data_IF_125805183704
#
_entry.id   IF_125805183704
#
_cell.length_a   1.000
_cell.length_b   1.000
_cell.length_c   1.000
_cell.angle_alpha   90.00
_cell.angle_beta   90.00
_cell.angle_gamma   90.00
#
_symmetry.space_group_name_H-M   'P 1'
#
loop_
_entity.id
_entity.type
_entity.pdbx_description
1 polymer ?
#
# COMPACT_ATOMS: atom_id res chain seq x y z
N UNK A 1 6.02 -27.25 -1.27
CA UNK A 1 6.60 -26.77 -2.42
C UNK A 1 8.22 -27.01 -2.70
N UNK A 2 9.32 -26.50 -2.18
CA UNK A 2 10.65 -27.63 -2.41
C UNK A 2 10.75 -28.58 -2.40
N UNK A 3 9.98 -29.24 -1.08
CA UNK A 3 10.49 -30.38 -0.67
C UNK A 3 9.92 -31.61 -1.70
N UNK A 4 8.50 -31.39 -2.24
CA UNK A 4 7.66 -31.81 -3.00
C UNK A 4 8.35 -32.06 -4.30
N UNK A 5 8.66 -30.75 -5.02
CA UNK A 5 9.83 -30.78 -6.22
C UNK A 5 10.88 -31.75 -6.70
N UNK A 6 11.41 -31.51 -5.06
CA UNK A 6 12.65 -32.49 -5.37
C UNK A 6 12.25 -34.30 -5.64
N UNK A 7 11.50 -34.40 -4.63
CA UNK A 7 10.55 -35.86 -4.60
C UNK A 7 10.27 -35.96 -6.01
N UNK A 8 9.45 -34.93 -6.77
CA UNK A 8 8.53 -35.10 -8.32
C UNK A 8 9.82 -35.23 -9.12
N UNK A 9 11.14 -34.41 -9.07
CA UNK A 9 12.19 -34.60 -9.81
C UNK A 9 13.28 -35.84 -9.79
N UNK A 10 13.07 -36.53 -8.68
CA UNK A 10 14.05 -37.51 -8.42
C UNK A 10 13.13 -38.67 -8.94
N UNK A 11 11.89 -39.00 -8.75
CA UNK A 11 10.85 -39.64 -9.37
C UNK A 11 10.74 -39.61 -10.69
N UNK A 12 11.03 -38.42 -11.66
CA UNK A 12 11.04 -38.14 -13.12
C UNK A 12 12.59 -38.73 -13.23
N UNK A 13 14.15 -38.37 -12.86
CA UNK A 13 14.89 -39.01 -13.42
C UNK A 13 15.07 -40.64 -12.87
N UNK A 14 14.53 -41.50 -11.94
CA UNK A 14 13.92 -42.67 -11.45
C UNK A 14 13.35 -43.54 -12.77
N UNK A 15 12.04 -42.91 -12.98
CA UNK A 15 11.51 -43.36 -14.15
C UNK A 15 11.68 -43.09 -15.67
N UNK A 16 12.11 -41.57 -16.18
CA UNK A 16 12.89 -41.73 -17.37
C UNK A 16 14.12 -42.58 -17.44
N UNK A 17 15.30 -42.54 -16.66
CA UNK A 17 16.53 -42.65 -16.46
C UNK A 17 16.31 -44.55 -16.41
N UNK A 18 15.97 -44.67 -16.00
CA UNK A 18 15.82 -46.31 -16.65
C UNK A 18 15.82 -47.71 -15.09
N UNK A 19 15.59 -46.48 -14.29
CA UNK A 19 15.45 -47.98 -13.26
C UNK A 19 13.76 -47.60 -12.69
N UNK A 20 13.09 -48.41 -13.62
CA UNK A 20 12.20 -48.80 -13.85
C UNK A 20 11.17 -48.25 -12.14
N UNK A 21 10.41 -47.45 -12.26
CA UNK A 21 9.52 -46.77 -11.14
C UNK A 21 7.90 -47.77 -11.30
N UNK A 22 7.61 -48.41 -12.37
CA UNK A 22 6.68 -49.06 -12.55
C UNK A 22 7.20 -50.22 -13.33
N UNK A 23 6.15 -51.29 -12.75
CA UNK A 23 7.10 -53.09 -13.90
C UNK A 23 6.04 -52.50 -15.45
N UNK A 24 6.66 -52.82 -16.24
CA UNK A 24 6.61 -52.41 -18.02
C UNK A 24 5.46 -53.50 -18.63
N UNK A 25 5.37 -54.54 -17.11
CA UNK A 25 4.67 -55.42 -17.53
C UNK A 25 4.73 -56.90 -16.41
N UNK A 26 3.63 -57.65 -16.54
CA UNK A 26 3.88 -58.27 -15.80
C UNK A 26 3.70 -59.82 -16.51
N UNK A 27 4.60 -60.33 -15.74
CA UNK A 27 4.81 -62.04 -16.40
C UNK A 27 4.25 -62.69 -15.76
N UNK A 28 2.77 -63.62 -16.84
CA UNK A 28 2.23 -64.56 -16.48
C UNK A 28 2.59 -65.88 -16.47
N UNK A 29 2.80 -66.79 -15.69
CA UNK A 29 3.37 -68.40 -16.09
C UNK A 29 2.72 -69.30 -15.06
N UNK A 30 1.40 -70.28 -16.18
CA UNK A 30 0.93 -71.14 -16.35
C UNK A 30 1.64 -72.62 -15.18
N UNK A 31 1.89 -72.22 -13.94
CA UNK A 31 2.62 -73.18 -12.68
C UNK A 31 3.95 -72.68 -11.98
N UNK A 32 3.86 -73.58 -10.52
CA UNK A 32 4.89 -73.01 -10.55
C UNK A 32 6.56 -73.87 -10.28
N UNK A 33 7.03 -72.02 -10.96
CA UNK A 33 8.32 -72.59 -11.01
C UNK A 33 9.24 -72.76 -9.61
N UNK A 34 10.38 -74.05 -10.07
CA UNK A 34 11.67 -74.30 -9.41
C UNK A 34 12.39 -72.82 -8.81
N UNK A 35 13.00 -72.96 -7.55
CA UNK A 35 13.97 -71.60 -7.22
C UNK A 35 15.28 -71.36 -8.64
N UNK A 36 15.74 -72.45 -9.27
CA UNK A 36 16.61 -72.32 -9.88
C UNK A 36 16.39 -71.83 -11.44
N UNK A 37 14.53 -71.56 -11.86
CA UNK A 37 14.37 -71.45 -12.92
C UNK A 37 13.81 -69.88 -12.90
N UNK A 38 13.56 -69.91 -11.37
CA UNK A 38 13.41 -68.07 -11.48
C UNK A 38 14.29 -67.54 -10.85
N UNK A 39 15.48 -67.79 -10.70
CA UNK A 39 16.68 -67.14 -10.79
C UNK A 39 17.13 -67.06 -12.16
N UNK A 40 17.44 -67.83 -12.86
CA UNK A 40 17.93 -67.34 -14.21
C UNK A 40 16.86 -66.34 -14.76
N UNK A 41 15.51 -66.76 -14.76
CA UNK A 41 14.29 -66.06 -15.91
C UNK A 41 15.06 -64.54 -14.86
N UNK A 42 15.02 -64.16 -13.82
CA UNK A 42 15.17 -62.77 -13.25
C UNK A 42 16.43 -62.29 -13.72
N UNK A 43 17.27 -63.37 -13.34
CA UNK A 43 19.16 -62.98 -14.18
C UNK A 43 18.72 -62.47 -15.69
N UNK A 44 18.37 -63.37 -16.29
CA UNK A 44 18.08 -63.18 -18.09
C UNK A 44 17.14 -61.83 -18.17
N UNK A 45 16.12 -61.63 -17.51
CA UNK A 45 14.98 -60.33 -17.89
C UNK A 45 16.39 -59.14 -17.21
N UNK A 46 16.25 -59.33 -16.06
CA UNK A 46 17.49 -58.07 -15.65
C UNK A 46 18.42 -57.74 -16.67
N UNK A 47 19.29 -58.46 -17.21
CA UNK A 47 20.19 -58.28 -18.40
C UNK A 47 19.46 -57.55 -19.76
N UNK A 48 18.49 -58.19 -19.90
CA UNK A 48 18.03 -58.08 -21.23
C UNK A 48 17.16 -56.35 -21.41
N UNK A 49 16.70 -56.52 -20.05
CA UNK A 49 15.28 -55.10 -19.55
C UNK A 49 16.05 -54.02 -18.82
N UNK A 50 16.76 -54.20 -18.28
CA UNK A 50 17.49 -53.56 -17.17
C UNK A 50 18.12 -52.44 -17.70
N UNK A 51 18.14 -50.58 -17.92
CA UNK A 51 18.86 -50.03 -17.44
C UNK A 51 18.58 -49.34 -18.88
N UNK A 52 19.04 -47.90 -19.55
CA UNK A 52 18.20 -47.35 -20.66
C UNK A 52 18.83 -47.83 -21.90
N UNK A 53 19.88 -48.44 -22.43
CA UNK A 53 20.43 -49.20 -23.45
C UNK A 53 19.34 -50.33 -23.90
N UNK A 54 18.43 -51.04 -23.29
CA UNK A 54 17.63 -52.20 -23.26
C UNK A 54 16.35 -51.50 -23.59
N UNK A 55 16.27 -50.12 -23.62
CA UNK A 55 15.07 -49.75 -23.99
C UNK A 55 14.06 -49.57 -24.98
N UNK A 56 12.92 -50.66 -25.03
CA UNK A 56 12.37 -51.06 -26.16
C UNK A 56 12.82 -52.23 -26.82
N UNK A 57 13.37 -53.28 -26.25
CA UNK A 57 13.44 -54.24 -26.59
C UNK A 57 12.19 -54.95 -26.56
N UNK A 58 12.16 -56.13 -27.43
CA UNK A 58 10.69 -57.09 -27.02
C UNK A 58 11.25 -58.61 -26.24
N UNK A 59 9.98 -58.44 -25.53
CA UNK A 59 10.61 -59.67 -24.25
C UNK A 59 9.82 -61.29 -25.76
N UNK A 60 10.80 -61.96 -25.42
CA UNK A 60 10.37 -63.44 -26.02
C UNK A 60 10.18 -64.59 -24.81
N UNK A 61 9.09 -64.95 -24.62
CA UNK A 61 9.01 -65.54 -23.24
C UNK A 61 8.34 -66.91 -23.58
N UNK A 62 9.04 -67.72 -22.90
CA UNK A 62 9.10 -69.45 -23.37
C UNK A 62 8.32 -70.20 -22.27
N UNK A 63 6.80 -70.28 -22.71
CA UNK A 63 5.59 -70.74 -21.74
C UNK A 63 4.97 -69.28 -21.17
N UNK A 64 5.05 -68.00 -20.94
CA UNK A 64 4.53 -67.12 -20.32
C UNK A 64 3.78 -66.05 -21.33
N UNK A 65 2.60 -65.58 -20.54
CA UNK A 65 1.82 -64.07 -21.15
C UNK A 65 2.49 -63.07 -21.00
N UNK A 66 2.96 -61.91 -21.28
CA UNK A 66 3.24 -60.52 -21.00
C UNK A 66 2.62 -59.61 -21.28
N UNK A 67 1.74 -59.11 -20.37
CA UNK A 67 0.43 -58.06 -20.29
C UNK A 67 1.30 -56.98 -19.57
N UNK A 68 1.75 -56.10 -20.66
CA UNK A 68 2.14 -54.94 -21.08
C UNK A 68 1.24 -54.08 -19.95
N UNK A 69 1.92 -52.98 -19.20
CA UNK A 69 1.09 -51.71 -18.38
C UNK A 69 1.42 -50.42 -19.25
N UNK A 70 0.80 -50.33 -20.11
CA UNK A 70 1.03 -49.04 -21.12
C UNK A 70 0.60 -47.96 -19.70
N UNK A 71 1.00 -46.76 -19.77
CA UNK A 71 1.33 -45.28 -19.38
C UNK A 71 0.74 -44.31 -19.53
N UNK A 72 -0.26 -44.04 -20.76
CA UNK A 72 -0.08 -42.87 -21.41
C UNK A 72 -0.73 -41.43 -21.06
N UNK A 73 -1.57 -41.85 -19.82
CA UNK A 73 -1.83 -40.46 -19.03
C UNK A 73 -1.06 -39.98 -18.37
N UNK A 74 -0.03 -40.44 -17.67
CA UNK A 74 1.23 -40.11 -16.51
C UNK A 74 2.32 -39.03 -17.01
N UNK A 75 2.48 -39.56 -18.84
CA UNK A 75 3.32 -38.19 -19.12
C UNK A 75 3.37 -36.97 -19.61
N UNK A 76 1.96 -36.70 -19.50
CA UNK A 76 1.43 -35.16 -20.02
C UNK A 76 0.96 -34.64 -18.28
N UNK A 77 0.56 -35.08 -17.61
CA UNK A 77 0.63 -34.76 -15.97
C UNK A 77 1.85 -34.46 -15.42
N UNK A 78 2.86 -35.33 -15.53
CA UNK A 78 4.47 -34.93 -15.52
C UNK A 78 4.57 -33.25 -15.36
N UNK A 79 4.22 -33.35 -16.95
CA UNK A 79 4.88 -32.23 -18.00
C UNK A 79 4.45 -30.86 -17.16
N UNK A 80 2.84 -30.99 -16.71
CA UNK A 80 1.92 -30.11 -16.82
C UNK A 80 2.47 -29.90 -14.89
N UNK A 81 3.00 -30.74 -13.78
CA UNK A 81 3.18 -30.94 -12.48
C UNK A 81 4.76 -30.21 -12.76
N UNK A 82 5.44 -29.91 -13.46
CA UNK A 82 6.75 -29.42 -13.72
C UNK A 82 6.68 -27.57 -13.82
N UNK A 83 5.78 -27.65 -15.10
CA UNK A 83 5.32 -26.18 -14.99
C UNK A 83 4.54 -25.09 -13.99
N UNK A 84 4.07 -26.14 -13.39
CA UNK A 84 2.98 -25.34 -11.69
C UNK A 84 4.24 -25.53 -10.82
N UNK A 85 5.40 -26.06 -10.71
CA UNK A 85 6.48 -26.00 -9.90
C UNK A 85 7.24 -24.55 -10.32
N UNK A 86 7.21 -24.30 -11.22
CA UNK A 86 8.29 -22.81 -11.46
C UNK A 86 7.68 -22.25 -11.04
N UNK A 87 5.93 -22.29 -11.35
CA UNK A 87 5.14 -21.27 -11.05
C UNK A 87 5.01 -21.00 -8.73
N UNK A 88 5.30 -22.28 -8.61
CA UNK A 88 5.19 -22.12 -6.83
C UNK A 88 6.58 -21.57 -5.98
N UNK A 89 7.52 -21.70 -6.64
CA UNK A 89 8.95 -21.19 -6.62
C UNK A 89 9.12 -19.55 -6.42
N UNK A 90 8.18 -19.79 -7.69
CA UNK A 90 8.09 -18.04 -8.44
C UNK A 90 7.27 -17.10 -7.29
N UNK A 91 6.16 -17.73 -6.76
CA UNK A 91 5.71 -17.01 -5.30
C UNK A 91 6.69 -16.75 -4.49
N UNK A 92 7.00 -17.82 -3.94
CA UNK A 92 8.00 -17.88 -2.94
C UNK A 92 8.83 -16.13 -2.41
N UNK A 93 9.42 -16.46 -3.76
CA UNK A 93 10.60 -15.04 -4.17
C UNK A 93 10.10 -13.94 -4.58
N UNK A 94 7.92 -13.80 -4.48
CA UNK A 94 7.17 -12.75 -5.22
C UNK A 94 8.02 -12.29 -6.83
N UNK A 95 8.73 -13.32 -7.32
CA UNK A 95 9.26 -13.48 -9.06
C UNK A 95 8.07 -13.19 -9.67
N UNK A 96 7.78 -12.83 -10.64
CA UNK A 96 6.91 -12.65 -11.65
C UNK A 96 7.24 -14.02 -12.70
N UNK A 97 6.46 -14.63 -13.39
CA UNK A 97 6.50 -16.50 -14.15
C UNK A 97 7.49 -15.89 -15.25
N UNK A 98 7.47 -14.67 -16.02
CA UNK A 98 8.04 -14.23 -17.24
C UNK A 98 9.82 -14.25 -16.97
N UNK A 99 9.70 -13.38 -15.68
CA UNK A 99 11.58 -13.35 -15.31
C UNK A 99 11.85 -14.98 -15.31
N UNK A 100 11.43 -16.05 -14.97
CA UNK A 100 11.92 -17.41 -15.25
C UNK A 100 11.79 -17.57 -16.62
N UNK A 101 11.23 -16.88 -17.62
CA UNK A 101 11.08 -17.34 -19.11
C UNK A 101 9.92 -18.05 -19.12
N UNK A 102 9.53 -18.23 -18.00
CA UNK A 102 7.80 -18.89 -18.54
C UNK A 102 7.19 -18.09 -19.33
N UNK A 103 6.86 -18.00 -20.47
CA UNK A 103 5.75 -16.90 -21.06
C UNK A 103 4.65 -17.49 -21.58
N UNK A 104 4.36 -18.48 -21.29
CA UNK A 104 3.21 -19.44 -21.58
C UNK A 104 1.42 -19.30 -21.56
N UNK A 105 1.71 -18.13 -20.32
CA UNK A 105 0.64 -17.20 -20.48
C UNK A 105 0.68 -15.84 -20.64
N UNK A 106 1.63 -15.31 -21.21
CA UNK A 106 2.24 -13.48 -21.39
C UNK A 106 2.47 -13.02 -22.60
N UNK A 107 1.60 -12.20 -23.15
CA UNK A 107 2.03 -11.62 -23.85
C UNK A 107 2.47 -10.06 -23.69
N UNK A 108 3.13 -9.98 -24.87
CA UNK A 108 4.50 -8.64 -24.98
C UNK A 108 3.99 -7.68 -24.32
N UNK A 109 2.44 -6.96 -24.36
CA UNK A 109 2.43 -5.68 -23.70
C UNK A 109 2.20 -6.10 -22.18
N UNK A 110 1.76 -7.43 -22.01
CA UNK A 110 1.78 -7.65 -20.53
C UNK A 110 3.07 -7.99 -20.03
N UNK A 111 4.24 -8.18 -20.82
CA UNK A 111 5.37 -8.29 -19.99
C UNK A 111 5.80 -7.08 -19.61
N UNK A 112 5.69 -5.75 -20.29
CA UNK A 112 6.67 -4.36 -20.03
C UNK A 112 5.82 -4.45 -17.84
N UNK A 113 4.41 -4.53 -18.15
CA UNK A 113 3.53 -4.07 -17.27
C UNK A 113 3.82 -5.28 -16.09
N UNK A 114 4.08 -6.26 -16.23
CA UNK A 114 4.73 -7.65 -15.30
C UNK A 114 6.55 -7.23 -14.96
N UNK A 115 7.04 -6.65 -15.42
CA UNK A 115 8.32 -6.24 -15.19
C UNK A 115 8.42 -4.97 -14.57
N UNK A 116 7.85 -3.88 -14.67
CA UNK A 116 6.95 -2.77 -13.65
C UNK A 116 6.75 -3.16 -12.35
N UNK A 117 5.70 -4.32 -12.16
CA UNK A 117 5.04 -4.52 -11.28
C UNK A 117 6.10 -6.06 -9.94
N UNK A 118 7.51 -6.37 -11.13
CA UNK A 118 8.54 -7.15 -10.16
C UNK A 118 9.58 -5.86 -9.46
N UNK A 119 9.59 -4.67 -10.28
CA UNK A 119 10.26 -3.83 -9.83
C UNK A 119 9.44 -3.14 -8.27
N UNK A 120 8.60 -2.96 -8.49
CA UNK A 120 7.68 -2.30 -7.48
C UNK A 120 7.37 -3.30 -6.35
N UNK A 121 7.04 -4.32 -6.73
CA UNK A 121 6.52 -5.28 -5.61
C UNK A 121 7.63 -6.26 -4.65
N UNK A 122 8.34 -6.67 -5.94
CA UNK A 122 9.67 -7.30 -5.41
C UNK A 122 10.78 -6.32 -4.84
N UNK A 123 11.24 -5.79 -6.04
CA UNK A 123 12.67 -5.31 -5.87
C UNK A 123 12.88 -3.70 -4.95
N UNK A 124 12.05 -2.83 -4.92
CA UNK A 124 11.56 -1.63 -4.04
C UNK A 124 11.44 -2.41 -2.69
N UNK A 125 10.74 -2.86 -1.88
CA UNK A 125 10.94 -3.56 -0.53
C UNK A 125 12.52 -3.50 0.00
N UNK A 126 13.24 -4.49 -0.72
CA UNK A 126 14.57 -4.70 -0.59
C UNK A 126 15.67 -3.35 -0.57
N UNK A 127 15.25 -2.74 -1.61
CA UNK A 127 16.37 -1.52 -1.94
C UNK A 127 16.12 -0.42 -0.72
N UNK A 128 14.87 -0.30 -0.45
CA UNK A 128 14.51 0.87 0.90
C UNK A 128 15.46 0.15 1.71
N UNK A 129 14.84 -1.04 2.18
CA UNK A 129 15.97 -1.20 3.59
C UNK A 129 17.35 -1.37 3.12
N UNK A 130 18.25 -1.44 2.05
CA UNK A 130 19.04 -1.30 2.08
C UNK A 130 19.77 0.04 2.20
N UNK A 131 18.76 0.96 1.65
CA UNK A 131 18.72 2.67 1.62
C UNK A 131 18.67 3.02 3.06
N UNK A 132 17.93 2.70 3.82
CA UNK A 132 17.57 2.97 5.50
C UNK A 132 18.71 2.56 6.34
N UNK A 133 19.50 1.04 6.15
CA UNK A 133 20.30 0.54 6.58
C UNK A 133 21.83 1.44 6.13
N UNK A 134 21.87 1.89 5.01
CA UNK A 134 23.24 2.70 4.51
C UNK A 134 23.45 3.96 5.18
N UNK A 135 21.96 4.58 4.86
CA UNK A 135 21.68 5.88 5.47
C UNK A 135 21.77 5.86 7.12
N UNK A 136 21.39 4.92 7.81
CA UNK A 136 21.50 4.65 9.18
C UNK A 136 23.24 4.38 9.88
N UNK A 137 23.95 4.15 8.88
CA UNK A 137 24.56 3.48 9.53
C UNK A 137 26.57 4.73 8.31
N UNK A 138 25.84 4.77 7.70
CA UNK A 138 27.37 5.84 7.12
C UNK A 138 27.05 7.42 6.92
N UNK A 139 26.24 7.77 7.25
CA UNK A 139 25.24 9.05 7.09
C UNK A 139 24.54 9.16 8.32
N UNK A 140 24.92 10.71 9.15
CA UNK A 140 24.54 11.10 10.22
C UNK A 140 23.31 11.90 9.80
N UNK A 141 21.96 11.63 10.80
CA UNK A 141 20.22 12.07 10.54
C UNK A 141 20.71 13.16 10.46
N UNK A 142 20.23 14.03 9.71
CA UNK A 142 20.08 15.80 9.08
C UNK A 142 21.54 16.08 9.06
N UNK A 143 22.10 14.90 8.06
CA UNK A 143 23.28 15.44 6.91
C UNK A 143 22.88 15.53 5.68
N UNK A 144 24.10 16.42 5.34
CA UNK A 144 23.86 17.20 3.88
C UNK A 144 23.84 15.99 2.44
N UNK A 145 24.33 14.75 3.06
CA UNK A 145 24.26 13.72 1.91
C UNK A 145 23.41 12.46 2.63
N UNK A 146 22.78 12.06 1.44
CA UNK A 146 21.98 10.68 1.46
C UNK A 146 22.24 9.95 0.66
N UNK A 147 22.01 8.69 0.33
CA UNK A 147 22.07 7.61 -0.55
C UNK A 147 20.90 6.68 -0.86
N UNK A 148 20.56 6.91 -1.89
CA UNK A 148 19.33 6.58 -2.84
C UNK A 148 19.63 5.28 -3.94
N UNK A 149 18.86 4.25 -4.19
CA UNK A 149 19.13 4.08 -5.49
C UNK A 149 18.14 4.42 -6.22
N UNK A 150 18.66 4.74 -7.51
CA UNK A 150 17.94 4.94 -8.57
C UNK A 150 16.88 4.05 -9.36
N UNK A 151 15.97 3.87 -8.53
CA UNK A 151 14.68 2.01 -9.67
C UNK A 151 14.01 2.91 -10.59
N UNK A 152 13.95 4.49 -10.49
CA UNK A 152 13.02 5.25 -11.29
C UNK A 152 14.12 4.54 -12.93
N UNK A 153 15.71 4.40 -12.76
CA UNK A 153 16.27 4.35 -14.39
C UNK A 153 15.55 2.91 -14.70
N UNK A 154 14.41 1.92 -13.97
CA UNK A 154 14.68 0.95 -14.54
C UNK A 154 12.77 1.07 -14.76
N UNK A 155 12.40 1.97 -14.45
CA UNK A 155 10.90 2.24 -15.39
C UNK A 155 11.04 3.26 -15.87
N UNK A 156 12.42 3.98 -16.74
CA UNK A 156 12.21 4.33 -17.37
C UNK A 156 12.77 3.76 -19.23
N UNK A 157 12.00 2.54 -19.04
CA UNK A 157 11.64 2.21 -20.07
C UNK A 157 10.36 2.96 -21.12
N UNK A 158 9.43 3.42 -20.65
CA UNK A 158 8.34 4.33 -21.06
C UNK A 158 9.17 5.72 -21.10
N UNK A 159 9.64 6.44 -21.28
CA UNK A 159 10.41 7.66 -21.36
C UNK A 159 9.32 8.52 -21.87
N UNK A 160 8.56 7.73 -23.21
CA UNK A 160 7.38 9.04 -23.19
C UNK A 160 6.18 8.83 -22.53
N UNK A 161 5.28 8.03 -21.77
CA UNK A 161 4.35 8.10 -20.99
C UNK A 161 5.23 8.90 -19.68
N UNK A 162 6.35 9.23 -19.04
CA UNK A 162 6.44 9.99 -18.01
C UNK A 162 7.17 11.15 -18.56
N UNK A 163 7.39 11.54 -20.00
CA UNK A 163 7.66 12.98 -20.50
C UNK A 163 5.98 13.44 -20.71
N UNK A 164 4.95 12.59 -21.44
CA UNK A 164 3.90 13.13 -21.59
C UNK A 164 2.96 13.53 -20.20
N UNK A 165 3.25 12.51 -18.89
CA UNK A 165 2.98 13.12 -17.74
C UNK A 165 3.35 14.18 -16.94
N UNK A 166 4.91 14.63 -16.95
CA UNK A 166 5.05 16.01 -16.87
C UNK A 166 4.48 17.11 -17.41
N UNK A 167 4.57 16.74 -18.98
CA UNK A 167 4.14 18.12 -19.99
C UNK A 167 2.71 17.92 -19.82
N UNK A 168 1.86 17.19 -19.32
CA UNK A 168 0.44 17.59 -18.95
C UNK A 168 0.13 18.26 -17.27
N UNK A 169 1.27 17.77 -16.55
CA UNK A 169 1.33 18.46 -15.18
C UNK A 169 1.61 20.00 -15.36
N UNK A 170 3.16 20.10 -16.09
CA UNK A 170 3.17 21.43 -16.69
C UNK A 170 1.99 22.42 -17.55
N UNK A 171 0.98 21.67 -18.34
CA UNK A 171 0.56 22.24 -18.92
C UNK A 171 -0.98 22.76 -18.05
N UNK A 172 -1.63 21.75 -17.23
CA UNK A 172 -2.65 21.82 -15.93
C UNK A 172 -2.21 22.46 -14.78
N UNK A 173 -0.70 22.97 -14.78
CA UNK A 173 -0.11 24.28 -13.77
C UNK A 173 0.13 23.20 -12.19
N UNK A 174 0.23 21.94 -12.80
CA UNK A 174 -0.04 21.73 -11.14
C UNK A 174 1.80 20.90 -10.77
N UNK A 175 3.05 20.69 -11.84
CA UNK A 175 3.91 20.76 -11.78
C UNK A 175 4.84 21.93 -11.83
N UNK A 176 5.27 22.58 -11.23
CA UNK A 176 6.61 23.48 -11.48
C UNK A 176 7.86 22.76 -12.25
N UNK A 177 9.16 23.67 -12.34
CA UNK A 177 10.21 22.95 -13.40
C UNK A 177 11.06 22.18 -11.84
N UNK A 178 11.01 22.75 -10.84
CA UNK A 178 12.03 22.59 -10.36
C UNK A 178 11.19 21.26 -9.31
N UNK A 179 9.64 20.86 -9.21
CA UNK A 179 9.26 19.91 -9.22
C UNK A 179 9.31 18.41 -9.99
N UNK A 180 9.48 18.93 -11.44
CA UNK A 180 10.22 17.76 -12.33
C UNK A 180 11.59 17.62 -12.19
N UNK A 181 12.57 18.45 -11.68
CA UNK A 181 13.86 18.63 -11.62
C UNK A 181 14.57 17.63 -9.79
N UNK A 182 13.42 17.93 -9.22
CA UNK A 182 13.00 17.33 -8.43
C UNK A 182 13.05 15.87 -8.59
N UNK A 183 12.04 15.88 -9.01
CA UNK A 183 11.48 14.08 -9.44
C UNK A 183 12.55 13.13 -10.11
N UNK A 184 13.27 13.86 -10.89
CA UNK A 184 14.37 13.57 -11.75
C UNK A 184 15.79 13.58 -10.78
N UNK A 185 16.16 14.25 -9.65
CA UNK A 185 17.20 14.04 -9.01
C UNK A 185 18.15 14.90 -9.68
N UNK A 186 18.01 15.58 -10.57
CA UNK A 186 18.65 16.50 -11.50
C UNK A 186 19.06 18.04 -10.45
N UNK A 187 19.85 19.02 -10.48
CA UNK A 187 20.21 20.30 -9.81
C UNK A 187 19.13 21.45 -10.04
N UNK A 188 18.37 21.59 -9.40
CA UNK A 188 17.94 22.77 -9.14
C UNK A 188 17.83 24.02 -9.44
N UNK A 189 16.46 24.58 -10.14
CA UNK A 189 17.14 25.84 -10.25
C UNK A 189 16.71 27.02 -9.84
N UNK A 190 16.75 28.08 -9.84
CA UNK A 190 16.64 29.64 -9.11
C UNK A 190 15.48 29.47 -9.14
N UNK A 191 14.38 29.64 -7.42
CA UNK A 191 13.32 29.81 -7.19
C UNK A 191 12.51 30.56 -7.89
N UNK A 192 12.96 31.59 -8.27
CA UNK A 192 12.31 32.65 -9.41
C UNK A 192 11.93 32.28 -11.03
N UNK A 193 12.56 31.21 -11.42
CA UNK A 193 12.09 30.42 -12.58
C UNK A 193 11.71 29.43 -12.79
N UNK A 194 11.90 28.54 -11.40
CA UNK A 194 12.03 27.04 -11.38
C UNK A 194 10.77 26.61 -10.57
N UNK A 195 10.10 27.80 -9.65
CA UNK A 195 8.61 27.38 -9.16
C UNK A 195 8.04 28.24 -9.68
N UNK A 196 7.46 28.72 -10.69
CA UNK A 196 6.53 29.45 -11.57
C UNK A 196 5.76 28.44 -12.19
N UNK A 197 4.46 28.05 -12.08
CA UNK A 197 3.03 27.30 -12.54
C UNK A 197 3.01 27.79 -13.51
N UNK A 198 2.36 27.21 -14.56
CA UNK A 198 1.84 27.35 -15.53
C UNK A 198 0.00 27.81 -15.31
N UNK A 199 -0.39 28.65 -16.23
CA UNK A 199 -1.89 29.03 -15.80
C UNK A 199 -2.44 28.97 -17.47
N UNK A 200 -3.62 27.98 -17.88
CA UNK A 200 -3.92 27.45 -19.24
C UNK A 200 -4.99 28.68 -19.81
N UNK A 201 -4.84 29.19 -20.96
CA UNK A 201 -5.44 30.66 -21.32
C UNK A 201 -6.60 30.03 -21.69
N UNK A 202 -7.08 28.66 -21.79
CA UNK A 202 -7.83 28.73 -22.73
C UNK A 202 -9.37 28.33 -21.67
N UNK A 203 -8.65 28.16 -20.74
CA UNK A 203 -9.66 27.56 -19.47
C UNK A 203 -10.70 28.44 -18.96
N UNK A 204 -11.93 28.02 -19.36
CA UNK A 204 -13.13 29.05 -18.58
C UNK A 204 -14.19 27.91 -17.89
N UNK A 205 -14.67 28.02 -16.81
CA UNK A 205 -15.57 27.54 -16.34
C UNK A 205 -17.04 27.23 -16.91
N UNK A 206 -17.46 25.85 -16.94
CA UNK A 206 -18.34 25.92 -18.08
C UNK A 206 -19.65 26.82 -18.14
N UNK A 207 -19.93 27.77 -17.10
CA UNK A 207 -21.22 28.66 -16.84
C UNK A 207 -20.48 30.17 -17.67
N UNK A 208 -19.28 30.30 -18.04
CA UNK A 208 -19.15 31.67 -18.56
C UNK A 208 -18.93 32.13 -19.86
N UNK A 209 -19.49 30.98 -20.45
CA UNK A 209 -19.21 31.36 -22.54
C UNK A 209 -19.83 32.94 -22.90
N UNK A 210 -21.26 32.99 -22.37
CA UNK A 210 -21.48 34.17 -22.48
C UNK A 210 -20.95 35.43 -22.12
N UNK A 211 -20.12 35.55 -21.24
CA UNK A 211 -19.09 36.83 -21.04
C UNK A 211 -18.26 37.07 -22.21
N UNK A 212 -17.50 36.37 -23.19
CA UNK A 212 -16.50 36.53 -23.54
C UNK A 212 -16.63 36.58 -25.28
N UNK A 213 -18.26 35.93 -25.54
CA UNK A 213 -18.85 36.51 -26.73
C UNK A 213 -18.26 38.40 -27.20
N UNK A 214 -18.38 38.85 -26.26
CA UNK A 214 -18.44 40.44 -26.38
C UNK A 214 -17.04 41.02 -26.66
N UNK A 215 -16.25 40.21 -25.85
CA UNK A 215 -14.63 40.66 -25.84
C UNK A 215 -14.00 40.57 -26.87
N UNK A 216 -14.55 39.45 -27.64
CA UNK A 216 -14.03 38.80 -29.15
C UNK A 216 -14.43 40.23 -30.33
N UNK A 217 -15.50 40.88 -29.81
CA UNK A 217 -15.64 41.78 -31.05
C UNK A 217 -14.87 43.30 -30.98
N UNK A 218 -14.31 43.49 -29.99
CA UNK A 218 -13.43 44.61 -29.24
C UNK A 218 -11.81 44.10 -29.62
N UNK A 219 -11.42 43.36 -29.46
CA UNK A 219 -9.92 43.05 -29.62
C UNK A 219 -9.20 43.19 -30.89
N UNK A 220 -10.13 42.69 -31.94
CA UNK A 220 -9.62 42.93 -33.81
C UNK A 220 -9.26 44.29 -34.39
N UNK A 221 -10.13 45.44 -33.77
CA UNK A 221 -9.85 46.66 -33.55
C UNK A 221 -8.32 47.27 -33.39
N UNK A 222 -7.56 46.78 -31.88
CA UNK A 222 -6.34 47.13 -31.58
C UNK A 222 -5.22 46.28 -32.00
N UNK A 223 -4.99 45.42 -32.84
CA UNK A 223 -3.88 45.23 -33.44
C UNK A 223 -3.21 46.13 -34.19
N UNK A 224 -3.60 47.17 -34.32
CA UNK A 224 -2.91 48.05 -35.45
C UNK A 224 -2.32 49.52 -34.34
N UNK A 225 -1.29 49.17 -33.61
CA UNK A 225 -0.46 50.22 -32.71
C UNK A 225 0.60 49.73 -31.98
N UNK A 226 2.14 49.47 -32.58
CA UNK A 226 2.79 48.99 -31.52
C UNK A 226 3.46 49.72 -30.51
N UNK A 227 3.57 49.21 -29.94
CA UNK A 227 4.47 49.60 -28.39
C UNK A 227 5.43 51.01 -27.77
N UNK A 228 5.34 51.29 -26.57
CA UNK A 228 5.65 50.89 -25.29
C UNK A 228 5.29 51.71 -24.15
N UNK A 229 5.04 50.99 -23.16
CA UNK A 229 5.50 51.59 -21.79
C UNK A 229 4.26 51.87 -20.67
N UNK A 230 4.50 51.16 -19.44
CA UNK A 230 3.93 51.36 -18.24
C UNK A 230 3.54 52.70 -17.89
N UNK A 231 2.22 52.58 -17.59
CA UNK A 231 1.77 52.17 -15.76
C UNK A 231 0.75 51.43 -15.48
N UNK A 232 0.40 50.38 -15.75
CA UNK A 232 -1.39 49.55 -15.33
C UNK A 232 -0.78 48.50 -14.16
N UNK A 233 0.73 48.21 -14.58
CA UNK A 233 1.25 47.29 -13.35
C UNK A 233 1.11 47.95 -11.44
N UNK A 234 0.76 48.76 -11.67
CA UNK A 234 0.55 49.10 -9.96
C UNK A 234 -0.75 49.01 -9.66
N UNK A 235 -1.71 49.46 -10.50
CA UNK A 235 -3.16 48.84 -9.78
C UNK A 235 -3.65 47.35 -10.31
N UNK A 236 -3.22 46.89 -10.81
CA UNK A 236 -3.64 45.36 -11.14
C UNK A 236 -2.89 44.68 -9.53
N UNK A 237 -1.80 45.01 -9.10
CA UNK A 237 -1.22 44.29 -8.11
C UNK A 237 -1.87 44.53 -7.10
N UNK A 238 -2.62 45.90 -6.66
CA UNK A 238 -3.45 46.19 -5.91
C UNK A 238 -4.68 45.12 -5.81
N UNK A 239 -5.62 45.45 -7.04
CA UNK A 239 -6.61 44.28 -6.89
C UNK A 239 -6.52 42.98 -6.40
N UNK A 240 -5.32 42.84 -7.42
CA UNK A 240 -4.90 41.34 -7.00
C UNK A 240 -4.60 41.05 -5.65
N UNK A 241 -4.00 41.85 -5.08
CA UNK A 241 -3.68 41.61 -3.82
C UNK A 241 -4.65 40.65 -2.71
N UNK A 242 -5.75 42.23 -2.94
CA UNK A 242 -7.31 42.58 -2.26
C UNK A 242 -7.59 40.60 -2.67
N UNK A 243 -7.70 40.61 -3.59
CA UNK A 243 -8.43 39.28 -3.81
C UNK A 243 -7.42 38.14 -3.06
N UNK A 244 -6.02 38.13 -3.34
CA UNK A 244 -5.25 37.15 -2.78
C UNK A 244 -5.42 37.02 -1.10
N UNK A 245 -5.48 38.42 -0.74
CA UNK A 245 -5.91 37.99 1.14
C UNK A 245 -7.48 37.41 1.09
N UNK A 246 -8.16 37.83 -0.14
CA UNK A 246 -9.79 37.41 0.27
C UNK A 246 -9.78 35.89 0.39
N UNK A 247 -9.07 35.36 -0.85
CA UNK A 247 -9.10 33.56 -1.49
C UNK A 247 -8.12 33.49 -0.03
N UNK A 248 -6.87 33.86 0.63
CA UNK A 248 -6.11 33.61 2.14
C UNK A 248 -7.10 33.47 3.16
N UNK A 249 -8.43 34.35 3.06
CA UNK A 249 -9.39 34.57 4.25
C UNK A 249 -10.68 33.46 3.79
N UNK A 250 -10.80 32.78 2.50
CA UNK A 250 -11.64 32.01 2.10
C UNK A 250 -11.27 30.62 2.16
N UNK A 251 -9.82 30.42 2.47
CA UNK A 251 -8.91 29.09 2.48
C UNK A 251 -9.35 28.25 3.67
N UNK A 252 -10.11 28.68 5.14
CA UNK A 252 -10.55 28.08 6.62
C UNK A 252 -11.63 27.27 5.62
N UNK A 253 -12.48 26.83 5.26
CA UNK A 253 -13.50 26.20 5.03
C UNK A 253 -13.53 25.06 4.48
N UNK A 254 -12.66 25.18 3.06
CA UNK A 254 -12.06 23.87 2.39
C UNK A 254 -11.13 22.38 3.16
N UNK A 255 -10.03 23.13 3.54
CA UNK A 255 -8.95 22.98 4.40
C UNK A 255 -9.79 22.28 6.00
N UNK A 256 -10.52 22.60 6.30
CA UNK A 256 -11.54 21.96 7.57
C UNK A 256 -12.13 21.00 7.05
N UNK A 257 -13.18 20.99 5.62
CA UNK A 257 -13.12 19.81 5.11
C UNK A 257 -12.66 18.65 5.21
N UNK A 258 -11.65 18.57 4.69
CA UNK A 258 -10.51 17.99 4.06
C UNK A 258 -9.95 17.20 5.46
N UNK A 259 -9.68 18.08 6.59
CA UNK A 259 -8.58 17.54 7.95
C UNK A 259 -9.71 17.02 9.01
N UNK A 260 -11.05 16.86 9.04
CA UNK A 260 -12.31 16.43 9.94
C UNK A 260 -12.38 14.98 9.86
N UNK A 261 -12.47 14.60 8.68
CA UNK A 261 -11.74 12.77 8.91
C UNK A 261 -10.54 12.58 9.30
N UNK A 262 -9.48 12.88 9.18
CA UNK A 262 -7.89 12.67 10.00
C UNK A 262 -8.52 12.81 11.61
N UNK A 263 -9.11 13.74 11.67
CA UNK A 263 -9.49 13.81 13.51
C UNK A 263 -10.71 12.99 14.00
N UNK A 264 -11.56 12.25 13.05
CA UNK A 264 -12.18 11.54 13.63
C UNK A 264 -11.85 10.28 13.69
N UNK A 265 -10.60 9.81 13.14
CA UNK A 265 -9.74 8.67 12.79
C UNK A 265 -8.99 8.55 13.83
N UNK A 266 -8.51 9.63 14.16
CA UNK A 266 -7.48 10.05 15.00
C UNK A 266 -8.33 9.75 17.05
N UNK A 267 -9.54 10.35 16.46
CA UNK A 267 -10.10 9.89 17.66
C UNK A 267 -11.22 8.42 17.84
N UNK A 268 -11.36 8.32 16.87
CA UNK A 268 -11.42 6.36 17.13
C UNK A 268 -10.44 5.92 17.93
N UNK A 269 -9.12 6.39 17.71
CA UNK A 269 -8.36 5.00 17.95
C UNK A 269 -7.81 5.65 19.17
N UNK A 270 -8.25 6.72 20.02
CA UNK A 270 -8.21 7.20 21.53
C UNK A 270 -9.57 6.59 21.76
N UNK A 271 -10.47 6.59 21.70
CA UNK A 271 -11.95 6.24 21.80
C UNK A 271 -11.50 4.82 21.89
N UNK A 272 -11.50 3.69 20.44
CA UNK A 272 -11.52 2.32 20.54
C UNK A 272 -10.48 1.99 21.87
N UNK A 273 -9.65 2.55 22.05
CA UNK A 273 -8.91 2.20 23.79
C UNK A 273 -9.75 2.10 24.91
N UNK A 274 -10.12 3.14 24.95
CA UNK A 274 -10.97 3.52 26.22
C UNK A 274 -11.99 1.83 26.19
N UNK A 275 -12.85 1.91 25.18
CA UNK A 275 -13.62 1.25 24.57
C UNK A 275 -13.66 -0.17 25.21
N UNK A 276 -12.33 -0.53 24.89
CA UNK A 276 -11.63 -1.78 24.25
C UNK A 276 -11.47 -2.44 26.21
N UNK A 277 -10.57 -1.27 26.64
CA UNK A 277 -10.64 -1.29 28.24
C UNK A 277 -11.33 -1.45 28.91
N UNK A 278 -12.87 -0.76 29.07
CA UNK A 278 -13.94 -0.83 29.89
C UNK A 278 -14.62 -1.88 29.63
N UNK A 279 -15.06 -2.54 28.19
CA UNK A 279 -15.36 -3.74 28.21
C UNK A 279 -14.39 -5.12 29.16
N UNK A 280 -13.23 -4.72 28.68
CA UNK A 280 -12.21 -6.14 29.11
C UNK A 280 -12.50 -5.86 31.19
N UNK A 281 -12.85 -4.56 31.60
CA UNK A 281 -13.14 -4.58 32.89
C UNK A 281 -14.57 -5.02 33.38
N UNK A 282 -15.34 -4.87 32.23
CA UNK A 282 -16.82 -4.87 32.75
C UNK A 282 -17.11 -6.40 32.96
N UNK A 283 -16.54 -7.20 31.93
CA UNK A 283 -16.27 -8.81 31.83
C UNK A 283 -15.60 -9.16 33.07
N UNK A 284 -14.35 -8.67 33.73
CA UNK A 284 -14.13 -8.84 34.93
C UNK A 284 -14.76 -9.04 35.76
N UNK A 285 -15.52 -7.74 36.09
CA UNK A 285 -16.40 -7.22 37.32
C UNK A 285 -17.51 -8.10 37.50
N UNK A 286 -18.03 -8.39 36.70
CA UNK A 286 -19.12 -9.44 36.18
C UNK A 286 -18.56 -11.53 36.64
N UNK A 287 -17.50 -11.23 36.40
CA UNK A 287 -17.00 -12.67 36.66
C UNK A 287 -16.53 -12.80 38.27
N UNK A 288 -16.31 -11.43 39.08
CA UNK A 288 -16.09 -11.40 40.22
C UNK A 288 -16.96 -10.69 41.11
N UNK A 289 -18.16 -11.26 41.20
CA UNK A 289 -19.39 -10.70 41.40
C UNK A 289 -19.44 -9.45 42.42
N UNK A 290 -18.51 -8.76 41.74
CA UNK A 290 -17.99 -7.03 42.41
C UNK A 290 -18.57 -6.34 41.29
N UNK A 291 -19.70 -6.09 40.94
CA UNK A 291 -20.54 -5.53 39.97
C UNK A 291 -20.23 -4.29 39.11
N UNK A 292 -20.08 -3.03 40.40
CA UNK A 292 -19.57 -1.75 39.81
C UNK A 292 -18.37 -0.72 40.57
N UNK A 293 -17.78 -2.10 41.95
CA UNK A 293 -16.80 -0.75 42.67
C UNK A 293 -15.75 -1.13 41.66
N UNK A 294 -15.20 -2.04 41.15
CA UNK A 294 -13.93 -2.13 40.29
C UNK A 294 -14.20 -1.72 39.51
N UNK A 295 -15.40 -1.33 38.88
CA UNK A 295 -15.69 -0.35 37.20
C UNK A 295 -15.11 1.24 37.87
N UNK A 296 -16.09 1.47 39.26
CA UNK A 296 -15.71 3.07 39.16
C UNK A 296 -13.96 3.36 39.80
N UNK A 297 -13.52 2.13 40.54
CA UNK A 297 -11.85 2.03 40.65
C UNK A 297 -11.33 2.52 39.25
N UNK A 298 -11.16 1.84 38.04
CA UNK A 298 -11.02 1.33 36.57
C UNK A 298 -11.33 2.76 36.12
N UNK A 299 -12.68 3.34 36.22
CA UNK A 299 -12.75 5.17 35.75
C UNK A 299 -11.28 5.70 36.32
N UNK A 300 -11.15 5.87 38.04
CA UNK A 300 -10.10 7.05 38.24
C UNK A 300 -8.77 6.03 38.06
N UNK A 301 -8.29 4.78 37.84
CA UNK A 301 -7.30 4.78 37.41
C UNK A 301 -6.74 4.70 35.84
N UNK A 302 -7.47 4.53 34.92
CA UNK A 302 -7.19 4.37 33.91
C UNK A 302 -7.82 5.25 32.72
N UNK A 303 -8.73 6.18 32.48
CA UNK A 303 -9.23 7.19 32.11
C UNK A 303 -8.66 8.36 32.41
N UNK A 304 -8.08 8.64 33.97
CA UNK A 304 -7.45 10.19 34.13
C UNK A 304 -6.04 9.92 34.86
N UNK A 305 -5.56 8.62 34.07
CA UNK A 305 -3.95 8.21 34.22
C UNK A 305 -3.25 8.80 33.69
N UNK A 306 -1.65 9.08 33.82
CA UNK A 306 -0.77 9.84 33.34
C UNK A 306 -0.19 8.63 31.48
N UNK A 307 -0.84 7.68 31.63
CA UNK A 307 -0.73 6.78 30.61
C UNK A 307 -1.07 6.88 29.35
N UNK A 308 -2.57 6.71 29.54
CA UNK A 308 -4.13 7.50 29.04
C UNK A 308 -3.56 8.53 28.29
N UNK A 309 -3.38 9.60 29.08
CA UNK A 309 -3.35 11.49 28.52
C UNK A 309 -1.82 11.19 27.53
N UNK A 310 -0.97 10.57 28.08
CA UNK A 310 0.64 10.71 27.07
C UNK A 310 -0.31 9.54 25.91
N UNK A 311 -0.63 8.59 25.57
CA UNK A 311 -1.69 7.85 24.73
C UNK A 311 -1.80 8.77 24.04
N UNK A 312 -3.38 9.28 24.62
CA UNK A 312 -4.38 9.91 23.41
C UNK A 312 -3.14 11.72 22.91
N UNK A 313 -2.33 12.24 23.62
CA UNK A 313 -1.92 13.47 22.94
C UNK A 313 -1.01 12.90 22.18
N UNK A 314 -0.12 11.75 21.97
CA UNK A 314 0.40 11.16 21.19
C UNK A 314 -0.29 11.44 19.93
N UNK A 315 -1.07 10.69 19.72
CA UNK A 315 -2.45 10.27 18.94
C UNK A 315 -2.92 11.80 17.86
N UNK A 316 -3.30 12.68 19.24
CA UNK A 316 -4.16 13.62 18.81
C UNK A 316 -3.02 14.69 18.25
N UNK A 317 -1.83 14.90 19.10
CA UNK A 317 -0.66 16.02 18.43
C UNK A 317 -0.32 16.28 17.22
N UNK A 318 -0.28 14.98 16.31
CA UNK A 318 0.36 15.49 14.76
C UNK A 318 -0.84 15.53 13.90
N UNK A 319 -2.48 15.54 14.21
CA UNK A 319 -3.28 16.08 13.60
C UNK A 319 -3.66 17.17 14.10
N UNK A 320 -3.74 17.66 14.80
CA UNK A 320 -3.82 18.96 15.81
C UNK A 320 -2.13 19.67 14.97
N UNK A 321 -1.30 19.08 15.07
CA UNK A 321 -0.03 20.22 14.59
C UNK A 321 -0.61 20.46 12.64
N UNK A 322 -0.70 19.41 12.31
CA UNK A 322 -1.42 19.45 11.13
C UNK A 322 -2.74 20.88 10.52
N UNK A 323 -3.54 20.21 11.39
CA UNK A 323 -4.64 21.56 11.30
C UNK A 323 -4.02 23.11 11.46
N UNK A 324 -3.34 23.32 12.60
CA UNK A 324 -2.66 24.29 13.19
C UNK A 324 -1.38 25.06 12.13
N UNK A 325 -1.14 23.89 10.80
CA UNK A 325 0.10 24.23 10.33
C UNK A 325 -1.04 24.77 8.86
N UNK A 326 -1.75 24.25 8.69
CA UNK A 326 -2.92 24.31 7.55
C UNK A 326 -3.49 26.02 7.73
N UNK A 327 -3.86 26.18 8.74
CA UNK A 327 -4.43 27.63 9.54
C UNK A 327 -3.28 28.72 9.89
N UNK A 328 -2.44 28.67 9.68
CA UNK A 328 -1.68 29.90 10.13
C UNK A 328 -2.05 30.49 11.80
N UNK A 329 -2.12 29.29 12.55
CA UNK A 329 -3.39 30.06 14.00
C UNK A 329 -1.90 29.90 15.24
N UNK A 330 -1.63 29.29 15.17
CA UNK A 330 -0.84 28.52 16.71
C UNK A 330 0.85 28.80 16.34
N UNK A 331 0.82 28.82 17.38
CA UNK A 331 3.08 28.57 17.51
C UNK A 331 3.19 27.25 18.49
N UNK A 332 4.08 26.42 17.84
CA UNK A 332 4.24 24.97 18.47
C UNK A 332 3.72 24.83 19.97
N UNK A 333 4.36 26.19 20.66
CA UNK A 333 3.82 25.69 22.18
C UNK A 333 2.38 25.73 22.39
N UNK A 334 1.57 26.43 21.60
CA UNK A 334 0.09 26.62 22.09
C UNK A 334 -0.23 25.40 21.45
N UNK A 335 -0.08 25.05 20.28
CA UNK A 335 -0.38 23.55 19.99
C UNK A 335 -0.39 22.55 21.11
N UNK A 336 0.18 22.48 21.47
CA UNK A 336 0.81 21.45 22.34
C UNK A 336 -0.19 21.55 23.79
N UNK A 337 -0.04 23.12 24.34
CA UNK A 337 -1.17 23.23 25.07
C UNK A 337 -2.43 23.14 24.93
N UNK A 338 -3.17 23.60 23.75
CA UNK A 338 -4.14 22.98 23.44
C UNK A 338 -4.58 21.56 22.95
N UNK A 339 -3.76 20.96 22.74
CA UNK A 339 -3.60 18.97 22.65
C UNK A 339 -4.39 18.39 24.09
N UNK A 340 -3.25 19.50 25.20
CA UNK A 340 -3.52 18.66 26.66
C UNK A 340 -4.76 19.25 27.06
N UNK A 341 -4.98 20.14 26.72
CA UNK A 341 -6.69 20.63 26.99
C UNK A 341 -7.64 19.95 26.70
N UNK A 342 -7.49 19.50 25.47
CA UNK A 342 -8.39 18.97 24.30
C UNK A 342 -8.32 17.32 24.99
N UNK A 343 -7.61 16.63 25.44
CA UNK A 343 -7.19 15.62 26.12
C UNK A 343 -7.73 15.91 27.16
N UNK A 344 -7.88 16.67 28.21
CA UNK A 344 -8.21 16.63 29.34
C UNK A 344 -10.22 16.60 29.39
N UNK A 345 -10.29 17.75 28.28
CA UNK A 345 -12.19 17.75 28.51
C UNK A 345 -12.21 16.56 27.92
N UNK A 346 -11.86 15.92 26.86
CA UNK A 346 -11.77 14.04 26.56
C UNK A 346 -11.97 12.86 27.69
N UNK A 347 -11.23 13.64 28.59
CA UNK A 347 -11.02 12.68 30.06
C UNK A 347 -11.95 12.44 31.21
N UNK A 348 -12.87 14.06 31.14
CA UNK A 348 -13.33 14.42 32.04
C UNK A 348 -14.91 14.31 31.89
N UNK A 349 -15.18 13.93 30.34
CA UNK A 349 -16.34 14.27 29.21
C UNK A 349 -16.50 12.45 29.91
N UNK A 350 -15.59 11.58 29.52
CA UNK A 350 -15.96 9.57 29.13
C UNK A 350 -16.11 9.52 30.63
N UNK A 351 -15.33 10.37 31.96
CA UNK A 351 -15.76 10.27 32.93
C UNK A 351 -16.96 10.09 33.74
N UNK A 352 -17.61 11.60 33.39
CA UNK A 352 -19.27 11.75 33.84
C UNK A 352 -20.11 10.64 32.51
N UNK A 353 -20.22 10.50 31.34
CA UNK A 353 -20.90 9.83 30.59
C UNK A 353 -20.51 7.97 31.55
N UNK A 354 -19.36 8.15 32.41
CA UNK A 354 -19.59 6.29 32.73
C UNK A 354 -19.85 6.37 34.54
N UNK A 355 -19.80 7.64 34.99
CA UNK A 355 -19.79 7.84 36.58
C UNK A 355 -21.48 7.94 37.06
N UNK A 356 -21.88 8.90 35.69
CA UNK A 356 -23.70 8.97 36.17
C UNK A 356 -24.58 8.16 35.80
N UNK A 357 -24.22 6.79 35.42
CA UNK A 357 -25.02 5.70 35.09
C UNK A 357 -24.92 4.86 35.74
N UNK A 358 -26.03 4.08 36.48
CA UNK A 358 -26.01 2.63 37.19
C UNK A 358 -25.79 1.40 36.45
N UNK A 359 -25.65 1.69 34.82
CA UNK A 359 -25.75 0.67 33.74
C UNK A 359 -25.02 1.36 32.63
N UNK A 360 -23.41 0.60 33.09
CA UNK A 360 -22.20 1.02 31.99
C UNK A 360 -22.42 0.41 30.46
N UNK A 361 -23.13 -0.56 30.62
CA UNK A 361 -23.04 -1.13 29.09
C UNK A 361 -23.91 -0.77 28.58
N UNK A 362 -24.80 0.43 28.75
CA UNK A 362 -25.82 0.79 27.82
C UNK A 362 -25.05 2.11 27.67
N UNK A 363 -24.23 2.59 27.90
CA UNK A 363 -23.04 3.82 27.75
C UNK A 363 -22.41 2.97 26.46
N UNK A 364 -21.42 1.95 26.87
CA UNK A 364 -20.96 1.43 26.08
C UNK A 364 -21.08 0.82 24.70
N UNK A 365 -22.18 0.18 24.47
CA UNK A 365 -23.25 0.38 23.55
C UNK A 365 -23.52 1.27 22.43
N UNK A 366 -24.40 2.56 23.46
CA UNK A 366 -23.63 4.05 22.43
C UNK A 366 -22.42 4.49 22.17
N UNK A 367 -21.82 4.04 22.51
CA UNK A 367 -20.57 4.62 22.25
C UNK A 367 -19.90 3.34 21.06
N UNK A 368 -19.88 2.47 20.76
CA UNK A 368 -19.49 1.04 20.01
C UNK A 368 -20.62 1.47 18.50
N UNK A 369 -22.18 2.29 18.71
CA UNK A 369 -22.88 2.68 17.90
C UNK A 369 -22.51 3.59 17.20
N UNK A 370 -21.14 4.10 17.29
CA UNK A 370 -20.73 5.45 17.02
C UNK A 370 -21.54 6.73 17.07
N UNK A 371 -22.48 6.84 18.13
CA UNK A 371 -23.27 7.97 18.51
C UNK A 371 -22.41 8.64 19.53
N UNK A 372 -21.12 8.44 20.08
CA UNK A 372 -20.47 9.01 20.76
C UNK A 372 -19.17 9.92 19.76
N UNK A 373 -19.31 8.89 19.25
CA UNK A 373 -18.12 9.66 18.03
C UNK A 373 -18.66 10.90 17.64
N UNK A 374 -19.68 10.62 16.64
CA UNK A 374 -20.66 11.93 16.21
C UNK A 374 -21.02 13.04 16.66
N UNK A 375 -20.92 12.54 18.19
CA UNK A 375 -20.55 13.68 19.42
C UNK A 375 -19.78 14.38 19.64
N UNK A 376 -18.37 13.47 20.09
CA UNK A 376 -16.59 14.51 20.76
C UNK A 376 -16.99 15.01 18.96
N UNK A 377 -16.79 14.41 17.83
CA UNK A 377 -16.67 14.98 16.42
C UNK A 377 -17.05 16.70 16.38
N UNK A 378 -18.77 16.32 16.56
CA UNK A 378 -19.47 17.66 16.56
C UNK A 378 -18.71 19.03 17.84
N UNK A 379 -18.37 18.25 18.82
CA UNK A 379 -18.00 19.07 20.18
C UNK A 379 -16.56 19.73 19.69
N UNK A 380 -15.73 18.89 19.10
CA UNK A 380 -14.51 19.11 18.61
C UNK A 380 -14.55 20.38 17.28
N UNK A 381 -15.74 20.15 16.54
CA UNK A 381 -15.84 21.19 15.37
C UNK A 381 -16.44 22.48 15.93
N UNK A 382 -17.29 22.55 17.10
CA UNK A 382 -17.85 23.38 17.97
C UNK A 382 -16.67 24.62 18.85
N UNK A 383 -15.71 23.31 18.93
CA UNK A 383 -14.25 24.27 20.09
C UNK A 383 -13.42 24.58 19.06
N UNK A 384 -12.80 24.68 17.88
CA UNK A 384 -12.50 24.46 17.07
C UNK A 384 -13.21 25.81 16.42
N UNK A 385 -14.64 26.29 16.14
CA UNK A 385 -14.94 27.26 15.27
C UNK A 385 -14.99 28.43 16.79
N UNK A 386 -14.80 28.20 17.89
CA UNK A 386 -14.52 28.95 18.84
C UNK A 386 -13.80 29.44 19.59
N UNK A 387 -12.74 28.51 19.14
CA UNK A 387 -11.16 29.23 19.11
C UNK A 387 -10.64 30.07 17.68
N UNK A 388 -11.64 29.72 16.75
CA UNK A 388 -10.96 30.40 15.97
C UNK A 388 -11.90 31.81 15.90
N UNK A 389 -13.31 31.92 16.05
CA UNK A 389 -13.56 33.03 16.33
C UNK A 389 -13.15 34.00 17.03
N UNK A 390 -12.77 33.74 18.58
CA UNK A 390 -12.34 34.04 19.34
C UNK A 390 -10.56 34.75 18.92
N UNK A 391 -10.11 34.51 18.09
CA UNK A 391 -8.88 35.21 17.18
C UNK A 391 -9.43 36.08 16.01
N UNK A 392 -10.42 36.37 15.96
CA UNK A 392 -10.99 37.21 14.85
C UNK A 392 -10.28 37.43 13.47
N UNK A 393 -10.21 35.92 13.19
CA UNK A 393 -10.08 35.38 11.70
C UNK A 393 -11.23 34.58 10.97
#
# INVERSE_FOLDING_TARGET
AIGTMLATEEYAARFFGGNNATPRGVIEIEGELGDKAYKRLNKDWNKHFGGRANAHKTAILEGGKFHALTMPAKDAQFLETRQFQIAEIARIFNIPPHMLRDLTKSSYSNIEQQSLEFVIYTLRPWLVRWEQEVNRKLFKQGGRFFAEFEVDGLLRGDVKTRHETYASGRQWGYYSINSILALENLPLLPPEIGDQHMVPLNMQPAGSMDANSKNLASGVAASALLSPAAPAAAKASEEGAEHRLATARATPSYLQAAHLPLLSDAFGHVFGKILTSAQRTLKKSRAQDNNLLLFKQWIGEEINGEDYRRFATSRLLPVVRALTSAGGAMDEADTVAYTSALVTRHCKRCTQELSDTERPEEVLDIWQSGGALGSAVREISRIWETSYKEKGQ
#
